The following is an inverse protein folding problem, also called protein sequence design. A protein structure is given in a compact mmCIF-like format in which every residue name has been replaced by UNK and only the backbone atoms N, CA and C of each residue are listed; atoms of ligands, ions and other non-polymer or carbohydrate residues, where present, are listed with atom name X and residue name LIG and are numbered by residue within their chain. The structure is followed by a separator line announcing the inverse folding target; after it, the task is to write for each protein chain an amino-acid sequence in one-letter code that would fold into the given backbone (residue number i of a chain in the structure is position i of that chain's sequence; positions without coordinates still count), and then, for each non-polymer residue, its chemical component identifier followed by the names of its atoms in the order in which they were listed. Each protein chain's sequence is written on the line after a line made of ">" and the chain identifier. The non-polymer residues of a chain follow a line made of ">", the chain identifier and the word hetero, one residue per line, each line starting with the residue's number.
data_IF_007323072158
#
_entry.id   IF_007323072158
#
_cell.length_a   1.000
_cell.length_b   1.000
_cell.length_c   1.000
_cell.angle_alpha   90.00
_cell.angle_beta   90.00
_cell.angle_gamma   90.00
#
_symmetry.space_group_name_H-M   'P 1'
#
loop_
_entity.id
_entity.type
_entity.pdbx_description
1 polymer ?
#
# COMPACT_ATOMS: atom_id res chain seq x y z
N UNK A 1 12.44 -0.56 18.84
CA UNK A 1 13.53 -0.60 17.60
C UNK A 1 12.67 0.21 16.03
N UNK A 2 13.73 1.14 15.54
CA UNK A 2 12.63 1.82 14.38
C UNK A 2 12.45 0.35 13.12
N UNK A 3 11.84 0.56 12.69
CA UNK A 3 10.83 -0.38 11.71
C UNK A 3 11.52 0.27 10.13
N UNK A 4 11.59 -0.06 9.21
CA UNK A 4 12.34 0.89 8.25
C UNK A 4 11.19 1.87 7.51
N UNK A 5 10.04 1.11 7.75
CA UNK A 5 8.56 1.74 7.18
C UNK A 5 8.17 2.53 7.70
N UNK A 6 7.88 2.63 9.24
CA UNK A 6 7.42 3.40 10.41
C UNK A 6 8.62 4.68 10.57
N UNK A 7 9.65 4.43 10.55
CA UNK A 7 10.55 5.60 10.23
C UNK A 7 10.28 6.67 8.99
N UNK A 8 10.01 6.30 7.66
CA UNK A 8 9.93 7.29 6.99
C UNK A 8 8.44 7.43 7.00
N UNK A 9 7.63 6.80 7.54
CA UNK A 9 6.07 7.16 7.53
C UNK A 9 5.69 8.15 8.58
N UNK A 10 6.13 9.16 8.94
CA UNK A 10 6.11 10.32 10.06
C UNK A 10 5.58 11.17 9.68
N UNK A 11 4.65 11.87 10.29
CA UNK A 11 3.76 12.98 9.93
C UNK A 11 5.07 14.21 9.29
N UNK A 12 5.95 14.94 9.84
CA UNK A 12 7.08 15.95 9.42
C UNK A 12 7.97 15.47 7.92
N UNK A 13 8.32 14.37 8.13
CA UNK A 13 8.53 14.36 6.68
C UNK A 13 7.81 13.87 5.77
N UNK A 14 6.33 13.20 5.88
CA UNK A 14 5.29 13.18 4.60
C UNK A 14 4.89 14.45 4.29
N UNK A 15 4.71 15.62 5.70
CA UNK A 15 4.43 16.65 5.23
C UNK A 15 5.37 17.77 4.77
N UNK A 16 6.64 17.30 4.94
CA UNK A 16 7.74 18.13 3.57
C UNK A 16 7.53 17.69 2.18
N UNK A 17 7.23 16.50 2.35
CA UNK A 17 7.26 15.87 0.55
C UNK A 17 5.58 15.91 0.39
N UNK A 18 4.44 16.38 1.00
CA UNK A 18 3.21 16.26 0.63
C UNK A 18 3.01 16.54 -1.08
N UNK A 19 3.40 17.28 -1.50
CA UNK A 19 3.07 17.94 -3.01
C UNK A 19 3.90 17.34 -3.69
N UNK A 20 5.18 17.24 -3.50
CA UNK A 20 6.30 16.44 -4.56
C UNK A 20 6.32 15.16 -4.57
N UNK A 21 6.05 14.34 -4.12
CA UNK A 21 6.22 12.87 -3.41
C UNK A 21 5.12 12.10 -4.98
N UNK A 22 5.99 11.68 -5.70
CA UNK A 22 4.74 10.76 -7.04
C UNK A 22 5.34 9.36 -6.47
N UNK A 23 6.05 8.92 -6.04
CA UNK A 23 7.05 7.83 -5.90
C UNK A 23 7.12 7.53 -4.75
N UNK A 24 6.51 6.30 -3.84
CA UNK A 24 7.15 5.77 -2.61
C UNK A 24 7.52 3.67 -2.43
N UNK A 25 8.31 3.63 -2.61
CA UNK A 25 8.58 1.72 -2.82
C UNK A 25 9.34 2.08 -1.36
N UNK A 26 8.80 0.93 -0.59
CA UNK A 26 9.59 -0.11 0.81
C UNK A 26 9.60 -1.09 0.10
N UNK A 27 11.02 -1.11 0.22
CA UNK A 27 12.23 -2.52 -0.37
C UNK A 27 12.68 -3.42 0.84
N UNK A 28 12.28 -4.92 1.09
CA UNK A 28 13.14 -5.42 1.92
C UNK A 28 12.86 -5.56 3.58
N UNK A 29 11.96 -5.08 3.78
CA UNK A 29 12.10 -4.12 5.10
C UNK A 29 11.36 -5.54 5.81
N UNK A 30 11.89 -6.15 6.66
CA UNK A 30 11.98 -7.17 7.16
C UNK A 30 11.30 -6.81 8.77
N UNK A 31 11.41 -5.85 9.42
CA UNK A 31 11.22 -4.75 10.57
C UNK A 31 9.86 -4.78 10.56
N UNK A 32 9.22 -4.21 9.39
CA UNK A 32 7.61 -4.21 9.76
C UNK A 32 6.94 -4.76 10.32
N UNK A 33 6.94 -5.45 11.16
CA UNK A 33 5.96 -6.43 12.46
C UNK A 33 4.48 -5.20 12.28
N UNK A 34 4.04 -4.09 12.24
CA UNK A 34 3.57 -3.41 12.37
C UNK A 34 2.79 -2.30 11.57
N UNK A 35 1.53 -1.96 11.11
CA UNK A 35 1.38 -0.88 10.10
C UNK A 35 -0.13 0.00 11.45
N UNK A 36 0.32 1.13 11.61
CA UNK A 36 -0.77 1.66 12.64
C UNK A 36 -1.47 3.02 12.00
N UNK A 37 -2.45 3.17 12.69
CA UNK A 37 -2.85 4.46 11.91
C UNK A 37 -2.19 5.65 12.06
N UNK A 38 -0.85 5.73 12.67
CA UNK A 38 0.10 7.02 12.50
C UNK A 38 0.43 6.91 11.21
N UNK A 39 1.10 5.37 10.66
CA UNK A 39 1.89 5.35 9.03
C UNK A 39 0.52 5.50 8.08
N UNK A 40 -0.91 4.87 8.64
CA UNK A 40 -1.97 5.50 8.03
C UNK A 40 -2.12 7.17 7.78
N UNK A 41 -1.80 7.87 8.50
CA UNK A 41 -2.04 9.35 8.90
C UNK A 41 -1.14 10.14 8.29
N UNK A 42 0.25 9.53 8.15
CA UNK A 42 1.26 9.84 7.56
C UNK A 42 1.12 9.97 5.98
N UNK A 43 0.61 8.97 5.54
CA UNK A 43 0.72 8.50 4.18
C UNK A 43 -0.37 9.52 3.76
N UNK A 44 -1.40 9.84 4.63
CA UNK A 44 -2.58 10.71 3.60
C UNK A 44 -1.92 12.26 3.72
N UNK A 45 -0.85 12.05 4.10
CA UNK A 45 -0.30 13.93 3.62
C UNK A 45 0.39 13.70 2.38
N UNK A 46 0.23 12.59 1.89
CA UNK A 46 1.32 12.48 0.58
C UNK A 46 0.26 12.83 -0.90
N UNK A 47 -0.33 13.82 -0.56
CA UNK A 47 -1.38 14.25 -1.67
C UNK A 47 -0.83 13.94 -2.90
N UNK A 48 0.42 13.95 -3.61
CA UNK A 48 1.16 13.76 -5.19
C UNK A 48 1.51 12.40 -5.60
N UNK A 49 0.77 11.56 -4.08
CA UNK A 49 1.74 10.31 -4.66
C UNK A 49 0.87 9.75 -5.60
N UNK A 50 1.59 8.99 -6.45
CA UNK A 50 0.88 8.36 -7.80
C UNK A 50 1.18 6.51 -7.51
N UNK A 51 2.49 6.26 -7.29
CA UNK A 51 2.96 5.03 -7.22
C UNK A 51 3.71 5.29 -5.44
N UNK A 52 2.37 3.81 -5.03
CA UNK A 52 2.83 3.00 -3.67
C UNK A 52 3.64 1.86 -4.05
N UNK A 53 4.55 1.53 -3.49
CA UNK A 53 5.16 -0.31 -3.24
C UNK A 53 5.46 -0.44 -2.34
N UNK A 54 5.62 -1.97 -2.11
CA UNK A 54 6.16 -3.05 -1.06
C UNK A 54 6.77 -4.20 -1.23
N UNK A 55 7.63 -4.49 -1.65
CA UNK A 55 8.76 -5.38 -2.39
C UNK A 55 9.62 -5.99 -1.08
N UNK A 56 9.14 -7.39 -1.09
CA UNK A 56 10.04 -7.94 -0.01
C UNK A 56 10.01 -7.78 1.29
N UNK A 57 8.79 -7.26 1.99
CA UNK A 57 8.70 -6.99 3.25
C UNK A 57 7.68 -7.85 4.09
N UNK A 58 8.22 -8.58 4.19
CA UNK A 58 8.13 -10.33 4.90
C UNK A 58 6.91 -9.76 6.00
N UNK A 59 7.43 -9.66 6.95
CA UNK A 59 6.69 -9.00 8.17
C UNK A 59 5.50 -8.12 7.98
N UNK A 60 5.18 -7.07 7.09
CA UNK A 60 4.17 -6.34 6.89
C UNK A 60 2.73 -6.90 6.90
N UNK A 61 1.93 -6.55 8.07
CA UNK A 61 0.33 -7.17 8.80
C UNK A 61 -0.31 -7.48 7.38
N UNK A 62 -0.31 -5.64 6.95
CA UNK A 62 -1.66 -5.10 6.31
C UNK A 62 -0.96 -3.84 5.31
N UNK A 63 -1.96 -3.75 4.46
CA UNK A 63 -2.11 -2.48 3.64
C UNK A 63 -2.44 -1.68 4.27
N UNK A 64 -2.04 -0.09 4.10
CA UNK A 64 -2.81 0.83 4.54
C UNK A 64 -4.13 1.18 3.90
N UNK A 65 -4.69 1.42 5.08
CA UNK A 65 -6.57 1.24 5.32
C UNK A 65 -7.00 2.43 4.51
N UNK A 66 -5.64 3.44 4.48
CA UNK A 66 -6.25 5.10 4.03
C UNK A 66 -6.39 5.08 2.24
N UNK A 67 -5.99 3.87 1.30
CA UNK A 67 -5.47 4.12 0.08
C UNK A 67 -6.84 4.77 -0.57
N UNK A 68 -8.09 4.62 -0.46
CA UNK A 68 -9.09 5.39 -0.63
C UNK A 68 -8.98 6.85 -0.61
N UNK A 69 -8.13 7.32 0.55
CA UNK A 69 -8.47 8.92 0.84
C UNK A 69 -7.40 9.36 0.12
N UNK A 70 -5.96 8.85 -0.95
CA UNK A 70 -5.08 9.59 -1.47
C UNK A 70 -5.38 9.59 -3.28
N UNK A 71 -5.42 11.18 -2.96
CA UNK A 71 -6.12 11.42 -4.27
C UNK A 71 -5.36 11.22 -5.53
N UNK A 72 -4.31 10.98 -5.39
CA UNK A 72 -3.34 10.78 -7.05
C UNK A 72 -3.21 9.47 -6.96
N UNK A 73 -3.31 8.62 -5.85
CA UNK A 73 -2.44 7.31 -5.89
C UNK A 73 -3.67 6.03 -7.11
N UNK A 74 -2.70 6.24 -8.64
CA UNK A 74 -2.69 5.03 -9.69
C UNK A 74 -2.26 3.81 -9.76
N UNK A 75 -1.33 3.56 -8.96
CA UNK A 75 -0.72 2.45 -9.01
C UNK A 75 -0.40 1.88 -8.04
N UNK A 76 -0.55 0.79 -6.98
CA UNK A 76 -0.14 -0.19 -6.07
C UNK A 76 0.38 -1.56 -6.54
N UNK A 77 1.73 -1.66 -5.69
CA UNK A 77 2.66 -2.68 -6.14
C UNK A 77 2.81 -3.62 -4.74
N UNK A 78 2.56 -4.55 -4.88
CA UNK A 78 2.20 -5.72 -3.28
C UNK A 78 3.49 -7.10 -4.19
N UNK A 79 4.64 -7.38 -3.90
CA UNK A 79 5.81 -8.46 -3.88
C UNK A 79 6.21 -8.74 -2.91
N UNK A 80 6.19 -10.00 -2.74
CA UNK A 80 6.62 -11.25 -1.64
C UNK A 80 6.74 -10.81 -0.40
N UNK A 81 5.24 -9.97 0.08
CA UNK A 81 4.53 -9.47 1.00
C UNK A 81 3.32 -10.37 1.80
N UNK A 82 4.31 -12.06 2.12
CA UNK A 82 3.21 -13.25 2.37
C UNK A 82 2.24 -12.93 3.56
N UNK A 83 2.57 -12.12 4.57
CA UNK A 83 1.64 -11.74 5.56
C UNK A 83 0.51 -10.80 5.54
N UNK A 84 0.48 -10.26 4.23
CA UNK A 84 -0.62 -9.24 3.91
C UNK A 84 -1.82 -10.42 3.60
N UNK A 85 -2.36 -10.27 4.33
CA UNK A 85 -3.94 -11.54 4.33
C UNK A 85 -5.19 -10.67 3.62
N UNK A 86 -5.43 -9.74 3.70
CA UNK A 86 -6.73 -8.77 3.44
C UNK A 86 -6.18 -7.40 2.94
N UNK A 87 -7.20 -7.07 1.98
CA UNK A 87 -7.62 -6.05 1.41
C UNK A 87 -7.81 -4.80 2.86
N UNK A 88 -7.53 -3.45 2.23
CA UNK A 88 -8.10 -2.74 3.08
C UNK A 88 -9.56 -2.65 3.24
N UNK A 89 -10.28 -1.88 4.67
CA UNK A 89 -11.51 -2.08 4.60
C UNK A 89 -12.36 -0.27 3.90
N UNK A 90 -11.27 0.63 3.85
CA UNK A 90 -11.55 2.14 3.45
C UNK A 90 -12.00 1.68 1.46
N UNK A 91 -11.38 0.83 1.36
CA UNK A 91 -11.33 0.20 -0.28
C UNK A 91 -10.27 1.00 -1.20
N UNK A 92 -10.09 1.42 -2.56
CA UNK A 92 -9.34 1.43 -3.50
C UNK A 92 -9.76 2.49 -4.31
N UNK A 93 -9.17 4.20 -4.31
CA UNK A 93 -9.68 5.24 -5.56
C UNK A 93 -9.87 4.46 -6.61
N UNK A 94 -10.77 5.19 -7.28
CA UNK A 94 -10.99 4.94 -8.75
C UNK A 94 -10.35 5.07 -9.77
N UNK A 95 -10.24 4.16 -10.46
CA UNK A 95 -8.81 3.82 -11.94
C UNK A 95 -7.64 3.31 -11.06
N UNK A 96 -7.40 2.61 -9.93
CA UNK A 96 -6.33 2.04 -9.61
C UNK A 96 -5.50 0.80 -10.48
N UNK A 97 -4.68 0.82 -10.52
CA UNK A 97 -4.02 -0.42 -11.23
C UNK A 97 -3.23 -0.96 -9.55
N UNK A 98 -3.89 -2.42 -9.49
CA UNK A 98 -2.97 -3.23 -8.51
C UNK A 98 -2.42 -4.75 -9.34
N UNK A 99 -0.56 -4.65 -8.37
CA UNK A 99 -0.34 -5.91 -9.09
C UNK A 99 0.29 -6.34 -7.71
N UNK A 100 0.06 -7.63 -7.52
CA UNK A 100 0.66 -8.28 -6.84
C UNK A 100 0.90 -9.34 -6.96
N UNK A 101 2.36 -10.29 -6.73
CA UNK A 101 3.16 -11.27 -6.73
C UNK A 101 3.29 -12.20 -5.61
N UNK A 102 3.34 -13.38 -5.60
CA UNK A 102 4.29 -14.28 -4.51
C UNK A 102 3.94 -13.96 -2.98
N UNK A 103 2.54 -13.40 -3.24
CA UNK A 103 2.13 -12.96 -1.53
C UNK A 103 1.00 -13.62 -1.04
N UNK A 104 0.21 -13.62 -0.47
CA UNK A 104 -0.36 -14.81 0.18
C UNK A 104 -2.11 -14.61 -0.62
N UNK A 105 -2.62 -16.30 -0.59
CA UNK A 105 -3.66 -16.75 -1.59
C UNK A 105 -4.64 -16.05 -1.06
N UNK A 106 -5.47 -15.72 0.07
CA UNK A 106 -6.57 -15.46 0.69
C UNK A 106 -6.59 -13.86 0.12
N UNK A 107 -5.71 -13.39 0.05
CA UNK A 107 -5.39 -12.00 -0.83
C UNK A 107 -5.80 -11.74 -2.34
N UNK A 108 -4.92 -12.62 -2.86
CA UNK A 108 -5.05 -12.67 -4.15
C UNK A 108 -7.06 -13.38 -4.55
N UNK A 109 -7.36 -13.92 -3.69
CA UNK A 109 -8.80 -14.09 -4.12
C UNK A 109 -9.94 -13.20 -3.76
N UNK A 110 -9.27 -12.49 -2.49
CA UNK A 110 -10.11 -11.39 -2.40
C UNK A 110 -9.79 -10.42 -3.28
N UNK A 111 -8.59 -10.20 -4.53
CA UNK A 111 -8.44 -9.26 -5.50
C UNK A 111 -9.00 -9.26 -6.52
N UNK A 112 -9.05 -10.99 -6.96
CA UNK A 112 -10.11 -11.71 -8.24
C UNK A 112 -11.66 -11.11 -7.89
N UNK A 113 -12.27 -11.28 -7.04
CA UNK A 113 -13.11 -10.74 -6.48
C UNK A 113 -13.78 -9.59 -6.77
N UNK A 114 -12.73 -8.85 -6.22
CA UNK A 114 -12.99 -7.57 -6.30
C UNK A 114 -12.71 -7.04 -7.68
N UNK A 115 -11.77 -7.23 -8.33
CA UNK A 115 -12.23 -7.37 -10.30
C UNK A 115 -13.19 -7.31 -10.64
N UNK A 116 -14.12 -8.63 -10.08
CA UNK A 116 -15.40 -8.81 -11.08
C UNK A 116 -16.48 -7.97 -10.46
N UNK A 117 -16.59 -7.50 -9.36
CA UNK A 117 -17.37 -6.38 -8.97
C UNK A 117 -17.13 -4.65 -9.30
N UNK A 118 -15.70 -4.51 -9.81
CA UNK A 118 -15.41 -3.10 -9.93
C UNK A 118 -14.54 -3.55 -11.40
N UNK A 119 -15.12 -3.65 -12.43
CA UNK A 119 -14.34 -3.60 -13.61
C UNK A 119 -13.47 -2.64 -14.00
N UNK A 120 -13.55 -1.24 -13.56
CA UNK A 120 -12.82 -0.19 -13.29
C UNK A 120 -11.34 -0.30 -12.91
N UNK A 121 -11.04 -1.31 -11.83
CA UNK A 121 -9.62 -1.43 -11.28
C UNK A 121 -9.09 -2.31 -12.54
N UNK A 122 -7.68 -2.26 -12.73
CA UNK A 122 -6.81 -2.60 -13.44
C UNK A 122 -6.02 -3.99 -12.44
N UNK A 123 -6.22 -4.97 -12.65
CA UNK A 123 -5.74 -5.98 -11.35
C UNK A 123 -4.74 -7.00 -12.03
N UNK A 124 -3.16 -7.60 -11.79
CA UNK A 124 -2.53 -8.16 -12.22
C UNK A 124 -2.02 -8.89 -11.20
N UNK A 125 -2.26 -10.01 -11.37
CA UNK A 125 -1.53 -11.18 -9.90
C UNK A 125 -0.62 -12.23 -10.65
N UNK A 126 0.13 -12.47 -9.97
CA UNK A 126 1.33 -13.43 -10.66
C UNK A 126 1.85 -14.51 -9.71
#
# INVERSE_FOLDING_TARGET
>A
MLDCISAVLVAPICSLLAATLQSLWFRYDERAESFTGEEDGALELLTSLRSLAFEYCPNLPCLPQVLHSLPSLCNLGVNHCPQIRSLPKGGFPTSLSVTVTGCNRELDEQLWKLKGTHPDLDVSIY
#
